data_IF_099050611658
#
_entry.id   IF_099050611658
#
_cell.length_a   1.000
_cell.length_b   1.000
_cell.length_c   1.000
_cell.angle_alpha   90.00
_cell.angle_beta   90.00
_cell.angle_gamma   90.00
#
_symmetry.space_group_name_H-M   'P 1'
#
loop_
_entity.id
_entity.type
_entity.pdbx_description
1 polymer ?
#
# COMPACT_ATOMS: atom_id res chain seq x y z
N UNK A 1 -32.03 -4.22 1.49
CA UNK A 1 -30.79 -4.55 1.55
C UNK A 1 -30.15 -5.12 0.91
N UNK A 2 -30.52 -6.40 1.52
CA UNK A 2 -29.64 -7.76 1.34
C UNK A 2 -29.72 -8.46 -0.30
N UNK A 3 -30.87 -8.13 -0.86
CA UNK A 3 -31.13 -8.44 -2.53
C UNK A 3 -30.16 -7.67 -3.68
N UNK A 4 -29.96 -6.18 -2.92
CA UNK A 4 -29.14 -5.12 -3.72
C UNK A 4 -27.34 -5.69 -3.39
N UNK A 5 -27.16 -6.29 -2.31
CA UNK A 5 -26.19 -6.62 -1.87
C UNK A 5 -25.54 -7.72 -2.69
N UNK A 6 -26.45 -8.77 -2.55
CA UNK A 6 -26.27 -10.28 -3.63
C UNK A 6 -25.53 -9.84 -5.04
N UNK A 7 -26.66 -8.94 -5.61
CA UNK A 7 -27.01 -8.56 -6.81
C UNK A 7 -25.11 -7.88 -7.12
N UNK A 8 -24.84 -6.63 -6.33
CA UNK A 8 -23.55 -5.81 -6.57
C UNK A 8 -22.28 -6.89 -6.24
N UNK A 9 -22.87 -8.22 -5.31
CA UNK A 9 -21.45 -8.98 -5.19
C UNK A 9 -21.62 -10.29 -6.62
N UNK A 10 -22.57 -10.53 -6.82
CA UNK A 10 -22.20 -11.37 -8.27
C UNK A 10 -22.15 -10.57 -9.59
N UNK A 11 -22.35 -8.88 -9.80
CA UNK A 11 -21.80 -7.95 -10.56
C UNK A 11 -20.04 -8.32 -10.64
N UNK A 12 -19.70 -8.36 -9.63
CA UNK A 12 -17.82 -8.28 -9.22
C UNK A 12 -17.44 -9.21 -9.04
N UNK A 13 -18.35 -10.33 -8.57
CA UNK A 13 -17.66 -11.69 -8.50
C UNK A 13 -16.85 -12.22 -9.84
N UNK A 14 -16.90 -11.74 -10.88
CA UNK A 14 -15.75 -12.43 -12.09
C UNK A 14 -15.13 -11.30 -12.52
N UNK A 15 -14.51 -10.30 -11.66
CA UNK A 15 -13.59 -9.69 -11.63
C UNK A 15 -12.54 -10.08 -10.96
N UNK A 16 -13.02 -10.92 -9.72
CA UNK A 16 -12.09 -11.53 -9.04
C UNK A 16 -11.42 -12.91 -9.49
N UNK A 17 -9.93 -12.92 -9.41
CA UNK A 17 -9.02 -14.42 -9.90
C UNK A 17 -8.52 -14.63 -8.60
N UNK A 18 -8.02 -16.17 -8.73
CA UNK A 18 -7.25 -16.66 -8.35
C UNK A 18 -5.84 -16.60 -8.55
N UNK A 19 -4.81 -16.21 -7.81
CA UNK A 19 -3.55 -16.15 -8.08
C UNK A 19 -2.78 -17.01 -7.71
N UNK A 20 -2.00 -18.30 -8.39
CA UNK A 20 -1.17 -19.50 -7.69
C UNK A 20 0.12 -18.77 -7.96
N UNK A 21 1.11 -18.76 -7.13
CA UNK A 21 2.26 -18.90 -7.44
C UNK A 21 3.23 -19.63 -7.08
N UNK A 22 4.36 -20.09 -7.85
CA UNK A 22 5.45 -21.37 -7.29
C UNK A 22 6.90 -20.76 -7.47
N UNK A 23 7.63 -20.97 -6.17
CA UNK A 23 8.86 -20.59 -6.00
C UNK A 23 9.05 -21.93 -5.44
N UNK A 24 10.79 -21.81 -5.97
CA UNK A 24 12.06 -22.95 -5.14
C UNK A 24 12.09 -22.64 -3.31
N UNK A 25 12.20 -23.34 -2.56
CA UNK A 25 12.43 -23.26 -1.20
C UNK A 25 13.54 -24.22 -1.00
N UNK A 26 14.60 -23.83 -0.50
CA UNK A 26 16.02 -24.75 -0.07
C UNK A 26 14.84 -25.39 1.18
N UNK A 27 15.18 -26.52 1.28
CA UNK A 27 14.51 -27.48 2.88
C UNK A 27 16.26 -27.67 3.20
N UNK A 28 15.68 -28.12 4.82
CA UNK A 28 16.90 -27.88 5.64
C UNK A 28 18.03 -29.23 5.26
N UNK A 29 17.54 -30.20 4.85
CA UNK A 29 18.57 -31.02 3.94
C UNK A 29 19.22 -30.56 2.13
N UNK A 30 19.14 -29.27 1.83
CA UNK A 30 19.49 -28.61 1.07
C UNK A 30 19.11 -28.77 -0.74
N UNK A 31 17.69 -29.82 -0.04
CA UNK A 31 17.21 -30.48 -1.19
C UNK A 31 16.34 -28.74 -2.05
N UNK A 32 16.06 -28.32 -3.17
CA UNK A 32 15.30 -27.44 -3.50
C UNK A 32 13.78 -27.99 -4.05
N UNK A 33 12.70 -27.33 -3.54
CA UNK A 33 11.25 -28.00 -3.60
C UNK A 33 10.40 -26.96 -4.33
N UNK A 34 9.32 -27.31 -5.00
CA UNK A 34 8.79 -26.59 -5.42
C UNK A 34 7.49 -26.03 -4.34
N UNK A 35 7.22 -24.81 -3.67
CA UNK A 35 6.45 -24.36 -2.88
C UNK A 35 5.44 -23.61 -3.38
N UNK A 36 4.03 -23.77 -3.16
CA UNK A 36 2.70 -23.34 -3.83
C UNK A 36 2.72 -21.72 -2.62
N UNK A 37 2.21 -20.95 -3.43
CA UNK A 37 1.64 -19.62 -2.60
C UNK A 37 0.46 -19.45 -3.23
N UNK A 38 -0.07 -18.83 -2.62
CA UNK A 38 -2.18 -18.40 -3.18
C UNK A 38 -2.67 -17.07 -2.07
N UNK A 39 -2.70 -16.46 -3.41
CA UNK A 39 -3.69 -15.50 -3.00
C UNK A 39 -4.85 -15.07 -4.30
N UNK A 40 -5.54 -13.86 -4.05
CA UNK A 40 -6.33 -13.39 -4.79
C UNK A 40 -5.68 -12.25 -5.70
N UNK A 41 -6.77 -11.47 -7.01
CA UNK A 41 -6.05 -10.38 -7.59
C UNK A 41 -7.60 -9.80 -8.19
N UNK A 42 -7.29 -8.69 -8.98
CA UNK A 42 -8.90 -7.94 -9.36
C UNK A 42 -8.10 -7.27 -10.93
N UNK A 43 -9.04 -7.89 -12.12
CA UNK A 43 -9.15 -7.92 -13.24
C UNK A 43 -9.12 -5.60 -13.07
N UNK A 44 -8.64 -5.41 -13.72
CA UNK A 44 -8.17 -3.89 -13.65
C UNK A 44 -8.61 -3.31 -15.34
N UNK A 45 -8.26 -4.05 -16.29
CA UNK A 45 -8.66 -3.65 -17.62
C UNK A 45 -9.63 -5.08 -18.41
N UNK A 46 -9.83 -4.65 -19.64
CA UNK A 46 -10.08 -5.68 -20.56
C UNK A 46 -9.31 -6.27 -21.58
N UNK A 47 -8.08 -5.58 -21.22
CA UNK A 47 -6.75 -6.10 -21.89
C UNK A 47 -5.78 -7.01 -20.87
N UNK A 48 -6.12 -7.19 -19.92
CA UNK A 48 -5.93 -8.66 -19.08
C UNK A 48 -4.74 -7.71 -18.12
N UNK A 49 -5.00 -6.56 -17.45
CA UNK A 49 -4.17 -6.24 -16.37
C UNK A 49 -4.79 -6.80 -14.84
N UNK A 50 -4.18 -6.75 -14.14
CA UNK A 50 -4.52 -7.78 -12.67
C UNK A 50 -3.98 -6.76 -11.82
N UNK A 51 -4.66 -6.43 -10.81
CA UNK A 51 -3.80 -6.13 -9.44
C UNK A 51 -3.97 -6.80 -8.52
N UNK A 52 -2.80 -7.06 -7.94
CA UNK A 52 -2.45 -7.76 -6.60
C UNK A 52 -1.78 -7.41 -5.95
N UNK A 53 -1.05 -8.52 -4.21
CA UNK A 53 -0.18 -7.70 -3.44
C UNK A 53 0.91 -8.31 -3.66
N UNK A 54 2.10 -7.55 -3.79
CA UNK A 54 3.67 -7.64 -4.27
C UNK A 54 4.03 -9.15 -3.13
N UNK A 55 3.53 -9.33 -2.07
CA UNK A 55 3.71 -10.40 -1.57
C UNK A 55 3.32 -11.60 -1.62
N UNK A 56 2.15 -11.37 -2.64
CA UNK A 56 1.62 -12.81 -3.41
C UNK A 56 2.34 -13.36 -4.06
N UNK A 57 2.85 -12.60 -5.05
CA UNK A 57 4.22 -12.78 -5.97
C UNK A 57 5.74 -12.77 -5.56
N UNK A 58 5.70 -12.28 -4.84
CA UNK A 58 7.18 -12.29 -4.25
C UNK A 58 8.15 -13.54 -4.51
N UNK A 59 8.95 -13.17 -5.01
CA UNK A 59 10.35 -14.56 -5.79
C UNK A 59 9.28 -15.71 -6.60
N UNK A 60 8.04 -15.53 -7.00
CA UNK A 60 7.55 -16.11 -7.60
C UNK A 60 8.19 -16.46 -9.23
N UNK A 61 8.51 -17.88 -9.08
CA UNK A 61 9.08 -18.03 -10.57
C UNK A 61 8.43 -18.49 -11.69
N UNK A 62 6.90 -18.50 -11.13
CA UNK A 62 5.76 -19.17 -12.04
C UNK A 62 4.32 -18.20 -11.25
N UNK A 63 3.16 -17.93 -12.10
CA UNK A 63 2.23 -17.04 -11.50
C UNK A 63 1.18 -17.54 -12.42
N UNK A 64 0.36 -18.14 -11.81
CA UNK A 64 -1.06 -19.00 -12.71
C UNK A 64 -1.73 -17.79 -12.21
N UNK A 65 -2.99 -17.51 -13.19
CA UNK A 65 -4.50 -17.15 -12.81
C UNK A 65 -5.69 -17.79 -13.08
N UNK A 66 -6.40 -17.72 -12.36
CA UNK A 66 -7.50 -18.57 -12.88
C UNK A 66 -8.50 -17.45 -12.46
N UNK A 67 -9.51 -17.40 -13.98
CA UNK A 67 -10.87 -16.70 -13.82
C UNK A 67 -11.78 -17.16 -13.02
N UNK A 68 -12.84 -16.30 -12.28
CA UNK A 68 -14.18 -17.25 -11.74
C UNK A 68 -14.82 -18.43 -12.64
N UNK A 69 -14.85 -18.05 -13.92
CA UNK A 69 -15.16 -19.11 -14.61
C UNK A 69 -14.36 -20.60 -15.08
N UNK A 70 -13.15 -20.72 -14.37
CA UNK A 70 -12.60 -21.90 -14.23
C UNK A 70 -11.43 -21.41 -15.57
N UNK A 71 -10.90 -20.68 -16.34
CA UNK A 71 -9.98 -20.34 -17.27
C UNK A 71 -8.76 -20.38 -16.51
N UNK A 72 -7.40 -20.70 -16.74
CA UNK A 72 -5.89 -20.70 -16.17
C UNK A 72 -5.48 -20.02 -17.39
N UNK A 73 -4.60 -19.29 -16.60
CA UNK A 73 -3.54 -18.54 -17.82
C UNK A 73 -2.14 -17.94 -17.17
N UNK A 74 -1.01 -18.30 -17.84
CA UNK A 74 -0.06 -18.11 -17.03
C UNK A 74 -0.23 -16.17 -16.82
N UNK A 75 0.61 -15.93 -16.15
CA UNK A 75 0.91 -14.38 -15.83
C UNK A 75 2.16 -13.39 -15.59
N UNK A 76 2.53 -12.71 -16.34
CA UNK A 76 3.85 -11.88 -15.70
C UNK A 76 3.49 -10.93 -15.72
N UNK A 77 4.74 -10.85 -14.18
CA UNK A 77 4.34 -9.55 -13.25
C UNK A 77 4.91 -8.28 -14.33
N UNK A 78 4.32 -7.54 -14.37
CA UNK A 78 4.52 -6.41 -15.26
C UNK A 78 5.59 -5.10 -14.44
N UNK A 79 5.10 -5.09 -13.23
CA UNK A 79 5.27 -4.37 -12.13
C UNK A 79 5.33 -4.71 -10.18
N UNK A 80 6.06 -4.21 -9.57
CA UNK A 80 6.00 -4.08 -8.53
C UNK A 80 6.38 -3.16 -7.70
N UNK A 81 5.30 -2.78 -6.48
CA UNK A 81 5.88 -1.79 -5.48
C UNK A 81 6.06 -2.65 -4.07
N UNK A 82 6.96 -3.22 -3.63
CA UNK A 82 7.52 -3.51 -2.04
C UNK A 82 6.68 -2.99 -0.82
N UNK A 83 6.97 -1.49 -0.99
CA UNK A 83 6.89 -0.32 0.19
C UNK A 83 5.23 -0.22 0.11
N UNK A 84 4.40 -0.22 -1.06
CA UNK A 84 3.33 0.00 -1.28
C UNK A 84 2.08 -0.83 -1.15
N UNK A 85 3.22 -2.27 -1.34
CA UNK A 85 2.61 -4.43 -1.30
C UNK A 85 1.81 -4.58 -2.67
N UNK A 86 1.83 -3.43 -3.67
CA UNK A 86 0.91 -3.82 -4.37
C UNK A 86 2.25 -4.40 -5.93
N UNK A 87 1.04 -5.48 -7.05
CA UNK A 87 1.83 -5.67 -8.37
C UNK A 87 0.88 -5.68 -9.22
N UNK A 88 1.16 -5.96 -10.77
CA UNK A 88 0.71 -5.69 -11.62
C UNK A 88 0.84 -6.84 -12.50
N UNK A 89 -0.11 -7.96 -12.76
CA UNK A 89 -0.04 -8.67 -13.21
C UNK A 89 -0.41 -8.57 -14.84
N UNK A 90 -0.29 -9.22 -15.85
CA UNK A 90 -0.52 -9.25 -17.35
C UNK A 90 -0.82 -10.44 -17.68
N UNK A 91 -2.31 -11.07 -18.23
CA UNK A 91 -2.44 -12.24 -18.52
C UNK A 91 -2.88 -11.66 -20.48
N UNK A 92 -3.07 -13.29 -21.65
CA UNK A 92 -3.34 -12.97 -22.27
C UNK A 92 -4.57 -13.31 -22.53
N UNK A 93 -6.12 -12.70 -22.40
CA UNK A 93 -6.81 -13.29 -22.07
C UNK A 93 -8.17 -12.28 -22.93
N UNK A 94 -9.45 -12.80 -23.12
CA UNK A 94 -10.83 -11.88 -24.11
C UNK A 94 -11.70 -12.70 -23.04
N UNK A 95 -12.33 -11.79 -23.37
CA UNK A 95 -13.94 -11.80 -22.48
C UNK A 95 -13.69 -11.32 -20.76
N UNK A 96 -13.14 -10.23 -20.75
CA UNK A 96 -12.55 -10.06 -19.35
C UNK A 96 -13.50 -9.08 -18.95
N UNK A 97 -13.88 -9.05 -17.42
CA UNK A 97 -14.70 -8.31 -16.78
C UNK A 97 -13.63 -7.55 -15.73
N UNK A 98 -13.02 -6.13 -16.12
CA UNK A 98 -12.90 -5.44 -15.38
C UNK A 98 -13.65 -4.38 -14.37
N UNK A 99 -12.87 -4.34 -13.11
CA UNK A 99 -13.65 -3.44 -11.80
C UNK A 99 -13.95 -2.02 -11.86
N UNK A 100 -14.49 -1.65 -11.70
CA UNK A 100 -14.83 0.04 -11.33
C UNK A 100 -13.71 0.65 -10.58
N UNK A 101 -12.49 1.65 -10.41
CA UNK A 101 -12.26 1.77 -9.63
C UNK A 101 -12.92 3.39 -9.03
N UNK A 102 -13.39 2.71 -7.44
CA UNK A 102 -14.03 3.89 -6.68
C UNK A 102 -13.30 5.32 -6.23
N UNK A 103 -13.09 5.71 -5.38
CA UNK A 103 -12.69 6.76 -4.85
C UNK A 103 -12.20 6.67 -3.35
N UNK A 104 -11.24 6.46 -2.97
CA UNK A 104 -10.74 5.74 -1.22
C UNK A 104 -10.67 7.34 -0.51
N UNK A 105 -10.36 8.75 -1.65
CA UNK A 105 -10.05 9.83 0.02
C UNK A 105 -11.73 10.32 0.00
N UNK A 106 -12.89 9.83 -0.51
CA UNK A 106 -13.93 10.74 -0.05
C UNK A 106 -14.87 8.84 1.14
N UNK A 107 -14.31 8.14 1.49
CA UNK A 107 -14.57 6.94 2.57
C UNK A 107 -14.96 7.69 3.74
N UNK A 108 -15.93 7.28 4.35
CA UNK A 108 -16.42 7.98 5.73
C UNK A 108 -16.23 6.25 6.44
N UNK A 109 -15.84 6.60 7.86
CA UNK A 109 -16.22 5.23 9.12
C UNK A 109 -17.39 4.97 8.82
N UNK A 110 -17.67 4.06 9.11
CA UNK A 110 -18.68 3.69 9.01
C UNK A 110 -19.90 3.08 7.84
N UNK A 111 -18.85 3.52 6.76
CA UNK A 111 -19.65 2.92 5.48
C UNK A 111 -19.80 1.20 5.45
N UNK A 112 -19.95 0.74 4.67
CA UNK A 112 -20.43 -0.72 4.44
C UNK A 112 -19.49 -1.03 3.20
N UNK A 113 -18.80 -1.87 3.65
CA UNK A 113 -17.55 -2.74 2.46
C UNK A 113 -17.72 -4.10 2.48
N UNK A 114 -17.45 -4.59 1.59
CA UNK A 114 -17.30 -6.15 1.35
C UNK A 114 -16.34 -6.64 0.67
N UNK A 115 -15.40 -7.66 1.23
CA UNK A 115 -14.15 -8.14 0.77
C UNK A 115 -14.62 -9.47 -0.09
N UNK A 116 -13.97 -9.42 -1.30
CA UNK A 116 -14.34 -11.01 -1.74
C UNK A 116 -12.42 -10.98 -2.18
N UNK A 117 -12.58 -12.47 -2.23
CA UNK A 117 -11.60 -12.86 -2.50
C UNK A 117 -11.54 -14.67 -3.22
N UNK A 118 -10.76 -15.02 -3.80
CA UNK A 118 -11.12 -16.39 -4.39
C UNK A 118 -9.56 -17.02 -4.03
N UNK A 119 -9.46 -17.68 -2.80
CA UNK A 119 -8.70 -18.46 -2.36
C UNK A 119 -8.27 -20.05 -2.81
N UNK A 120 -7.53 -20.29 -3.20
CA UNK A 120 -7.24 -21.76 -3.54
C UNK A 120 -8.35 -22.24 -4.70
N UNK A 121 -9.14 -21.00 -5.67
CA UNK A 121 -9.73 -21.46 -6.41
C UNK A 121 -10.61 -22.42 -6.31
N UNK A 122 -11.26 -22.78 -5.27
CA UNK A 122 -11.96 -23.71 -4.80
C UNK A 122 -13.30 -22.78 -4.80
N UNK A 123 -13.59 -21.50 -4.87
CA UNK A 123 -14.71 -20.27 -5.24
C UNK A 123 -14.40 -19.19 -4.69
N UNK A 124 -15.28 -18.60 -4.74
CA UNK A 124 -15.06 -16.87 -4.32
C UNK A 124 -15.32 -17.36 -2.85
N UNK A 125 -14.81 -16.76 -2.01
CA UNK A 125 -15.28 -15.70 -0.39
C UNK A 125 -15.70 -14.47 -0.37
N UNK A 126 -16.92 -14.30 0.41
CA UNK A 126 -17.03 -13.54 0.76
C UNK A 126 -17.07 -12.96 1.84
N UNK A 127 -16.84 -11.46 2.12
CA UNK A 127 -16.94 -11.18 3.49
C UNK A 127 -17.71 -10.03 4.05
N UNK A 128 -18.47 -9.66 4.52
CA UNK A 128 -18.95 -7.96 5.02
C UNK A 128 -18.81 -7.50 5.87
N UNK A 129 -18.60 -5.99 6.27
CA UNK A 129 -18.27 -5.39 7.39
C UNK A 129 -18.72 -3.76 7.15
N UNK A 130 -17.66 -2.81 7.52
CA UNK A 130 -17.37 -1.96 7.09
C UNK A 130 -16.08 -0.96 7.19
N UNK A 131 -15.79 0.37 6.65
CA UNK A 131 -15.06 1.02 6.97
C UNK A 131 -14.92 1.27 8.63
N UNK A 132 -13.58 0.45 9.09
CA UNK A 132 -13.65 1.17 10.78
C UNK A 132 -12.86 2.22 10.77
N UNK A 133 -11.60 2.75 9.78
CA UNK A 133 -11.01 3.75 10.11
C UNK A 133 -10.21 3.93 8.43
N UNK A 134 -9.96 5.28 8.61
CA UNK A 134 -9.12 5.87 6.94
C UNK A 134 -7.63 6.00 7.21
N UNK A 135 -6.54 5.79 6.49
CA UNK A 135 -5.47 6.66 7.05
C UNK A 135 -4.68 5.85 8.00
N UNK A 136 -4.54 4.41 8.03
CA UNK A 136 -4.09 4.20 9.17
C UNK A 136 -2.56 3.20 8.26
N UNK A 137 -1.55 3.51 9.40
CA UNK A 137 -0.61 3.35 8.79
C UNK A 137 -0.02 1.46 9.66
N UNK A 138 0.42 0.60 9.18
CA UNK A 138 0.93 -0.47 9.48
C UNK A 138 2.54 -0.88 9.69
N UNK A 139 3.08 -1.04 10.84
CA UNK A 139 4.48 -1.00 10.92
C UNK A 139 4.73 -2.23 11.48
N UNK A 140 5.32 -3.45 11.25
CA UNK A 140 5.70 -4.80 11.58
C UNK A 140 7.36 -4.39 11.52
N UNK A 141 8.01 -5.67 11.67
CA UNK A 141 9.60 -6.12 11.24
C UNK A 141 9.77 -6.35 9.64
N UNK A 142 10.38 -5.16 9.17
CA UNK A 142 10.13 -4.89 7.65
C UNK A 142 9.52 -4.49 7.17
N UNK A 143 8.36 -4.09 7.63
CA UNK A 143 7.17 -3.46 6.98
C UNK A 143 6.82 -2.10 7.13
N UNK A 144 6.48 -1.39 6.42
CA UNK A 144 6.13 0.27 6.65
C UNK A 144 5.03 0.61 5.82
N UNK A 145 3.55 -0.24 5.74
CA UNK A 145 2.76 0.49 5.10
C UNK A 145 1.67 1.74 5.25
N UNK A 146 2.20 2.56 4.70
CA UNK A 146 0.71 3.92 4.90
C UNK A 146 -0.33 3.84 4.24
N UNK A 147 -1.01 4.37 4.73
CA UNK A 147 -2.71 5.01 3.93
C UNK A 147 -3.73 3.57 4.17
N UNK A 148 -3.77 2.92 4.51
CA UNK A 148 -4.36 1.66 4.96
C UNK A 148 -5.97 2.40 5.44
N UNK A 149 -6.94 1.56 4.93
CA UNK A 149 -8.50 1.22 5.26
C UNK A 149 -8.75 0.38 6.06
N UNK A 150 -8.58 0.73 7.32
CA UNK A 150 -9.04 -0.61 8.39
C UNK A 150 -10.84 -0.65 8.29
N UNK A 151 -10.45 -2.19 7.93
CA UNK A 151 -12.38 -2.51 7.77
C UNK A 151 -12.39 -4.22 9.02
N UNK A 152 -13.95 -3.95 9.40
CA UNK A 152 -14.64 -4.95 9.35
C UNK A 152 -14.41 -6.00 8.64
N UNK A 153 -14.71 -6.56 7.48
CA UNK A 153 -14.53 -7.36 7.10
C UNK A 153 -13.72 -8.04 7.11
N UNK A 154 -13.62 -9.17 7.59
CA UNK A 154 -12.93 -10.17 7.70
C UNK A 154 -12.13 -10.71 6.74
N UNK A 155 -10.62 -10.25 7.19
CA UNK A 155 -9.79 -10.68 5.82
C UNK A 155 -8.88 -11.60 6.51
N UNK A 156 -8.55 -12.83 5.32
CA UNK A 156 -8.56 -14.09 5.76
C UNK A 156 -7.14 -14.48 4.81
N UNK A 157 -5.92 -15.06 4.82
CA UNK A 157 -5.40 -15.45 4.05
C UNK A 157 -6.23 -16.20 2.79
N UNK A 158 -5.80 -15.55 1.43
CA UNK A 158 -6.81 -15.86 0.13
C UNK A 158 -7.35 -14.77 -0.15
N UNK A 159 -7.57 -13.69 0.24
CA UNK A 159 -8.17 -12.92 0.09
C UNK A 159 -7.40 -11.42 -0.14
N UNK A 160 -5.79 -11.62 0.59
CA UNK A 160 -4.75 -11.08 0.11
C UNK A 160 -4.87 -10.70 -1.31
N UNK A 161 -4.68 -9.56 -2.18
CA UNK A 161 -4.57 -9.13 -3.38
C UNK A 161 -6.50 -9.37 -3.72
N UNK A 162 -7.08 -9.27 -3.21
CA UNK A 162 -8.69 -9.47 -3.92
C UNK A 162 -9.24 -8.23 -3.99
N UNK A 163 -10.57 -7.89 -3.60
CA UNK A 163 -11.48 -6.57 -3.92
C UNK A 163 -11.97 -6.38 -2.47
N UNK A 164 -11.71 -4.88 -1.98
CA UNK A 164 -12.74 -4.85 -0.87
C UNK A 164 -13.18 -3.76 -1.80
N UNK A 165 -14.91 -3.71 -1.62
CA UNK A 165 -15.81 -2.98 -2.51
C UNK A 165 -16.56 -2.33 -1.71
N UNK A 166 -17.07 -0.98 -2.21
CA UNK A 166 -18.59 -0.36 -2.17
C UNK A 166 -19.74 -1.34 -2.01
N UNK A 167 -21.00 -0.74 -1.32
CA UNK A 167 -22.00 -1.06 -1.93
C UNK A 167 -22.64 -0.71 -3.07
N UNK A 168 -21.85 -0.19 -4.03
CA UNK A 168 -22.04 -0.05 -5.82
C UNK A 168 -21.02 -1.17 -7.05
N UNK A 169 -20.44 -1.41 -6.25
CA UNK A 169 -19.39 -2.51 -6.48
C UNK A 169 -18.15 -2.08 -7.17
N UNK A 170 -17.80 -0.87 -6.09
CA UNK A 170 -16.95 0.21 -6.79
C UNK A 170 -15.94 -0.10 -5.87
N UNK A 171 -14.42 -1.18 -5.99
CA UNK A 171 -13.25 -1.11 -5.92
C UNK A 171 -12.66 0.02 -5.09
N UNK A 172 -12.46 -0.24 -3.54
CA UNK A 172 -12.38 1.15 -2.98
C UNK A 172 -10.99 0.71 -2.54
N UNK A 173 -10.60 -0.60 -2.17
CA UNK A 173 -9.17 -1.47 -1.92
C UNK A 173 -9.08 -2.17 -2.52
N UNK A 174 -7.53 -2.70 -1.84
CA UNK A 174 -6.92 -4.29 -2.09
C UNK A 174 -6.29 -4.40 -0.65
N UNK A 175 -7.84 -5.81 -0.28
CA UNK A 175 -7.13 -6.23 1.02
C UNK A 175 -5.71 -6.98 0.97
N UNK A 176 -4.78 -6.41 2.40
CA UNK A 176 -3.05 -6.66 2.46
C UNK A 176 -3.08 -7.59 3.45
N UNK A 177 -3.49 -7.56 4.40
CA UNK A 177 -2.99 -7.63 5.96
C UNK A 177 -4.00 -8.02 6.90
N UNK A 178 -4.15 -8.33 8.07
CA UNK A 178 -4.48 -8.51 9.18
C UNK A 178 -3.92 -8.39 10.47
N UNK A 179 -4.29 -7.97 11.78
CA UNK A 179 -3.47 -7.91 12.75
C UNK A 179 -3.80 -9.46 13.34
N UNK A 180 -2.56 -10.24 13.56
CA UNK A 180 -2.84 -11.81 14.23
C UNK A 180 -3.74 -11.97 15.43
N UNK A 181 -4.58 -12.25 15.65
CA UNK A 181 -4.96 -12.43 16.85
C UNK A 181 -6.21 -11.79 17.47
N UNK A 182 -6.38 -11.26 16.31
CA UNK A 182 -7.50 -10.07 16.39
C UNK A 182 -8.43 -10.22 15.34
N UNK A 183 -9.45 -10.40 15.75
CA UNK A 183 -11.01 -11.15 15.05
C UNK A 183 -11.29 -9.31 14.84
N UNK A 184 -12.20 -8.66 13.87
CA UNK A 184 -12.39 -7.77 12.99
C UNK A 184 -11.63 -6.45 12.53
N UNK A 185 -10.05 -6.48 12.63
CA UNK A 185 -9.43 -5.77 12.23
C UNK A 185 -8.65 -6.34 11.03
N UNK A 186 -8.96 -6.09 10.05
CA UNK A 186 -8.53 -6.14 8.44
C UNK A 186 -8.01 -4.88 7.78
N UNK A 187 -6.68 -4.72 7.25
CA UNK A 187 -6.57 -3.73 6.39
C UNK A 187 -6.37 -3.88 4.82
N UNK A 188 -6.55 -2.92 4.06
CA UNK A 188 -6.45 -2.96 2.21
C UNK A 188 -6.21 -1.66 1.75
N UNK A 189 -5.09 -1.66 1.24
CA UNK A 189 -4.58 -0.54 0.50
C UNK A 189 -5.19 0.08 -0.15
N UNK A 190 -5.78 1.61 0.10
CA UNK A 190 -6.57 2.52 -0.46
C UNK A 190 -6.12 2.37 -2.31
N UNK A 191 -7.67 2.54 -2.71
CA UNK A 191 -7.52 2.50 -4.46
C UNK A 191 -6.57 3.67 -5.05
N UNK A 192 -7.35 4.44 -4.06
CA UNK A 192 -6.22 5.65 -4.47
C UNK A 192 -5.07 5.82 -5.02
N UNK A 193 -4.44 5.06 -3.64
CA UNK A 193 -3.01 4.14 -3.83
C UNK A 193 -2.20 3.28 -4.79
N UNK A 194 -3.27 3.00 -5.17
CA UNK A 194 -3.26 2.37 -6.63
C UNK A 194 -3.16 2.86 -7.79
N UNK A 195 -4.01 3.92 -7.84
CA UNK A 195 -4.52 5.08 -8.92
C UNK A 195 -3.33 5.60 -9.70
N UNK A 196 -2.73 6.00 -8.10
CA UNK A 196 -1.33 6.79 -8.22
C UNK A 196 0.05 6.39 -8.76
N UNK A 197 0.00 5.33 -8.90
CA UNK A 197 0.93 3.66 -9.14
C UNK A 197 0.85 3.12 -10.30
N UNK A 198 -0.59 3.02 -10.68
CA UNK A 198 -0.73 2.16 -11.84
C UNK A 198 -0.45 1.80 -13.16
N UNK A 199 -0.32 3.58 -13.84
CA UNK A 199 0.43 3.64 -15.18
C UNK A 199 2.25 3.65 -15.21
N UNK A 200 2.23 4.27 -13.76
CA UNK A 200 4.22 3.85 -13.66
C UNK A 200 4.63 2.71 -13.46
N UNK A 201 3.86 1.66 -12.71
CA UNK A 201 4.05 0.35 -12.68
C UNK A 201 4.43 -0.49 -13.87
N UNK A 202 2.66 -0.26 -15.02
CA UNK A 202 2.74 -0.52 -16.42
C UNK A 202 3.94 -0.40 -17.30
N UNK A 203 4.72 0.65 -17.09
CA UNK A 203 5.29 1.68 -18.11
C UNK A 203 7.00 1.37 -17.53
N UNK A 204 7.25 1.27 -16.32
CA UNK A 204 8.38 1.47 -16.10
C UNK A 204 8.84 -0.05 -14.88
N UNK A 205 7.94 -1.10 -14.84
CA UNK A 205 7.85 -2.17 -13.74
C UNK A 205 8.13 -1.84 -12.45
N UNK A 206 8.11 -0.68 -12.11
CA UNK A 206 8.53 -0.19 -10.57
C UNK A 206 7.99 1.07 -10.35
N UNK A 207 8.24 1.49 -8.89
CA UNK A 207 7.65 2.78 -8.40
C UNK A 207 8.98 3.45 -8.19
N UNK A 208 9.18 4.54 -8.69
CA UNK A 208 10.35 5.22 -7.36
C UNK A 208 9.56 5.82 -6.22
N UNK A 209 10.82 5.43 -4.58
CA UNK A 209 9.86 6.17 -3.85
C UNK A 209 10.45 7.31 -3.60
N UNK A 210 10.01 8.53 -3.32
CA UNK A 210 10.85 9.76 -3.00
C UNK A 210 11.00 9.86 -2.01
N UNK A 211 12.41 10.07 -1.89
CA UNK A 211 13.36 10.70 -0.78
C UNK A 211 13.59 11.71 -0.59
N UNK A 212 14.41 12.16 0.87
CA UNK A 212 14.58 13.00 1.26
C UNK A 212 16.36 12.95 1.96
N UNK A 213 16.72 11.73 1.92
CA UNK A 213 18.01 11.20 2.97
C UNK A 213 18.23 11.92 4.28
N UNK A 214 16.80 11.41 5.57
CA UNK A 214 16.92 11.80 6.18
C UNK A 214 16.26 10.62 7.24
N UNK A 215 16.84 10.86 8.73
CA UNK A 215 16.49 9.87 9.98
C UNK A 215 16.18 10.69 10.94
N UNK A 216 14.89 10.45 11.92
CA UNK A 216 14.07 11.02 12.85
C UNK A 216 13.58 10.72 13.12
N UNK A 217 12.89 11.02 13.96
CA UNK A 217 11.41 10.25 15.49
C UNK A 217 10.71 11.58 15.58
N UNK A 218 9.07 11.41 15.56
CA UNK A 218 8.70 12.05 16.17
C UNK A 218 8.98 13.11 17.46
N UNK A 219 9.08 14.33 17.75
CA UNK A 219 9.04 15.09 18.65
C UNK A 219 8.13 14.70 19.85
N UNK A 220 8.44 14.96 21.11
CA UNK A 220 7.39 14.85 22.41
C UNK A 220 8.09 15.64 23.03
N UNK A 221 7.02 15.78 24.36
CA UNK A 221 7.62 16.60 25.39
C UNK A 221 8.75 15.78 26.30
N UNK A 222 8.95 14.54 26.38
CA UNK A 222 10.24 14.11 27.21
C UNK A 222 11.36 14.48 25.97
N UNK A 223 11.23 14.26 24.90
CA UNK A 223 12.41 14.57 24.08
C UNK A 223 12.91 15.60 23.89
N UNK A 224 11.85 16.67 23.74
CA UNK A 224 12.14 18.29 24.06
C UNK A 224 13.01 18.77 25.54
N UNK A 225 12.22 18.45 26.13
CA UNK A 225 13.09 18.36 27.82
C UNK A 225 14.33 17.84 27.98
N UNK A 226 14.43 16.58 27.45
CA UNK A 226 15.72 15.89 27.65
C UNK A 226 17.11 16.95 26.41
N UNK A 227 16.30 17.29 25.34
CA UNK A 227 16.79 17.97 24.64
C UNK A 227 17.25 19.59 24.48
N UNK A 228 16.59 20.01 25.66
CA UNK A 228 16.19 21.68 25.55
C UNK A 228 15.61 22.31 25.03
N UNK A 229 14.18 21.69 24.02
CA UNK A 229 14.16 22.30 22.67
C UNK A 229 13.11 23.13 23.02
N UNK A 230 12.45 24.12 23.06
CA UNK A 230 11.80 24.95 23.09
C UNK A 230 10.22 24.68 22.15
N UNK A 231 10.10 23.54 21.14
CA UNK A 231 9.27 23.00 20.66
C UNK A 231 8.63 21.82 20.89
N UNK A 232 7.46 21.42 21.12
CA UNK A 232 7.19 20.06 21.60
C UNK A 232 6.58 19.61 20.39
N UNK A 233 6.97 19.96 18.87
CA UNK A 233 6.09 19.20 18.06
C UNK A 233 6.85 19.21 16.55
N UNK A 234 7.19 18.32 15.97
CA UNK A 234 7.98 18.10 14.52
C UNK A 234 8.75 17.17 14.21
N UNK A 235 9.60 16.96 13.43
CA UNK A 235 10.52 15.66 13.31
C UNK A 235 11.33 15.85 13.56
N UNK A 236 12.21 15.37 14.57
CA UNK A 236 13.06 15.70 15.23
C UNK A 236 14.29 14.83 14.10
N UNK A 237 15.48 15.13 13.58
CA UNK A 237 16.47 14.90 12.91
C UNK A 237 17.21 14.01 13.70
N UNK A 238 17.51 12.73 13.54
CA UNK A 238 18.59 12.06 14.44
C UNK A 238 20.00 11.67 13.56
N UNK A 239 19.85 11.32 12.14
CA UNK A 239 20.74 11.49 11.31
C UNK A 239 20.15 12.53 9.95
N UNK A 240 21.11 12.51 8.95
CA UNK A 240 20.92 13.05 7.63
C UNK A 240 22.06 12.79 6.68
N UNK A 241 21.46 11.69 6.25
CA UNK A 241 22.34 10.42 5.20
C UNK A 241 22.53 11.73 3.81
N UNK A 242 23.84 11.12 3.14
CA UNK A 242 23.99 11.66 1.85
C UNK A 242 22.94 11.74 1.01
N UNK A 243 22.56 12.96 0.47
CA UNK A 243 21.53 13.35 -0.39
C UNK A 243 21.29 14.55 -0.18
N UNK A 244 19.17 14.70 -0.69
CA UNK A 244 19.14 16.18 -0.88
C UNK A 244 19.00 17.25 0.62
N UNK A 245 18.43 16.24 1.63
CA UNK A 245 18.44 17.39 2.81
C UNK A 245 19.55 17.81 3.09
N UNK A 246 20.86 16.70 3.30
CA UNK A 246 22.17 17.20 3.47
C UNK A 246 22.35 18.20 2.68
N UNK A 247 22.36 18.44 1.40
CA UNK A 247 22.97 19.43 0.35
C UNK A 247 22.09 20.59 0.67
N UNK A 248 21.22 20.74 1.40
CA UNK A 248 20.42 21.99 1.70
C UNK A 248 20.39 22.94 3.18
N UNK A 249 21.60 21.31 3.79
CA UNK A 249 22.13 22.26 5.22
C UNK A 249 21.91 21.83 6.22
N UNK A 250 20.36 20.45 6.10
CA UNK A 250 19.70 19.92 7.58
C UNK A 250 21.12 19.45 8.35
N UNK A 251 21.12 19.16 9.14
CA UNK A 251 21.78 18.36 10.25
C UNK A 251 21.17 17.82 11.50
N UNK A 252 21.79 16.60 12.10
CA UNK A 252 21.16 15.86 13.28
C UNK A 252 21.18 17.31 13.75
N UNK A 253 19.67 17.01 14.70
CA UNK A 253 19.09 17.94 15.85
C UNK A 253 18.18 19.31 15.74
N UNK A 254 18.44 19.33 13.58
CA UNK A 254 16.69 19.89 13.65
C UNK A 254 15.97 19.58 13.65
N UNK A 255 14.98 20.40 13.79
CA UNK A 255 13.46 19.75 13.93
C UNK A 255 12.82 20.60 12.07
N UNK A 256 12.16 19.74 11.69
CA UNK A 256 11.41 20.01 10.92
C UNK A 256 9.64 20.32 11.43
N UNK A 257 8.96 21.55 10.95
CA UNK A 257 8.73 22.04 11.55
C UNK A 257 6.83 22.13 10.53
N UNK A 258 7.53 22.69 9.43
CA UNK A 258 6.33 22.56 8.03
C UNK A 258 7.50 21.80 7.08
N UNK A 259 6.44 21.63 6.07
CA UNK A 259 6.75 21.20 4.62
C UNK A 259 5.67 21.58 4.13
N UNK A 260 6.01 22.50 2.53
CA UNK A 260 5.38 23.56 1.54
C UNK A 260 4.86 24.63 3.01
N UNK A 261 3.72 25.10 2.94
CA UNK A 261 2.54 25.65 3.28
C UNK A 261 2.01 24.56 4.68
N UNK A 262 2.55 23.49 5.15
CA UNK A 262 1.63 22.66 5.97
C UNK A 262 2.24 22.40 7.20
N UNK A 263 2.36 22.37 8.01
CA UNK A 263 2.85 22.39 9.80
C UNK A 263 2.85 20.64 9.89
N UNK A 264 4.11 20.43 10.02
CA UNK A 264 4.55 19.04 10.28
C UNK A 264 4.30 19.01 11.91
N UNK A 265 3.63 17.52 12.00
CA UNK A 265 3.57 16.98 13.29
C UNK A 265 4.20 16.27 14.80
N UNK A 266 5.10 15.72 13.61
CA UNK A 266 5.96 14.36 13.04
C UNK A 266 6.07 13.31 12.25
N UNK A 267 7.52 12.76 12.71
CA UNK A 267 8.00 12.40 11.65
C UNK A 267 7.21 11.20 10.49
N UNK A 268 5.67 10.70 11.26
CA UNK A 268 4.91 9.96 10.35
C UNK A 268 4.34 10.97 9.14
N UNK A 269 3.87 12.04 9.80
CA UNK A 269 3.67 13.16 9.25
C UNK A 269 4.10 13.65 8.26
N UNK A 270 5.38 14.15 8.25
CA UNK A 270 6.24 14.30 7.54
C UNK A 270 6.70 13.29 6.43
N UNK A 271 6.84 11.98 6.82
CA UNK A 271 7.03 10.86 5.38
C UNK A 271 6.05 10.46 5.04
N UNK A 272 4.88 10.47 5.13
CA UNK A 272 3.33 10.42 4.45
C UNK A 272 3.29 11.41 3.83
N UNK A 273 3.27 12.86 3.49
CA UNK A 273 3.51 14.13 2.77
C UNK A 273 4.78 13.85 1.91
N UNK A 274 5.49 13.31 2.11
CA UNK A 274 6.60 12.81 1.58
C UNK A 274 6.59 12.28 0.39
N UNK A 275 6.07 11.02 0.96
CA UNK A 275 5.79 9.59 -0.10
C UNK A 275 4.28 9.85 -0.80
N UNK A 276 3.20 11.33 -0.69
CA UNK A 276 2.39 11.62 -2.01
C UNK A 276 2.90 11.69 -2.97
N UNK A 277 4.24 12.79 -2.88
CA UNK A 277 4.96 13.35 -3.88
C UNK A 277 5.65 12.41 -4.97
N UNK A 278 5.74 13.40 -5.95
CA UNK A 278 6.93 12.54 -7.32
C UNK A 278 8.49 12.68 -6.63
N UNK A 279 8.72 11.54 -7.09
CA UNK A 279 10.64 11.98 -7.42
C UNK A 279 10.64 13.51 -8.34
N UNK A 280 11.83 13.78 -7.95
CA UNK A 280 11.78 15.41 -8.76
C UNK A 280 11.30 16.55 -8.50
N UNK A 281 9.82 16.28 -7.18
CA UNK A 281 9.37 17.35 -6.90
C UNK A 281 10.28 18.15 -5.85
N UNK A 282 10.20 19.50 -5.59
CA UNK A 282 11.24 20.72 -4.97
C UNK A 282 9.99 20.80 -3.42
N UNK A 283 10.37 20.21 -2.50
CA UNK A 283 9.74 21.31 -1.50
C UNK A 283 10.25 21.50 -0.70
N UNK A 284 9.50 23.28 -0.64
CA UNK A 284 9.87 24.25 1.23
C UNK A 284 9.70 23.79 2.15
N UNK A 285 10.76 23.64 3.00
CA UNK A 285 11.08 22.95 4.60
C UNK A 285 11.84 23.92 5.06
N UNK A 286 10.76 24.04 6.68
CA UNK A 286 10.81 24.83 7.48
C UNK A 286 11.32 23.95 8.89
N UNK A 287 12.62 24.42 9.44
CA UNK A 287 13.06 23.36 10.04
C UNK A 287 13.64 24.90 11.66
N UNK A 288 13.89 24.39 12.57
CA UNK A 288 14.50 24.62 14.19
C UNK A 288 15.74 23.99 14.36
N UNK A 289 16.80 25.45 14.09
CA UNK A 289 18.26 24.76 15.07
C UNK A 289 18.37 25.65 16.12
N UNK A 290 18.32 25.26 17.14
CA UNK A 290 17.99 25.86 18.60
C UNK A 290 16.80 26.67 18.66
N UNK A 291 17.33 27.91 18.66
CA UNK A 291 16.32 29.03 19.13
C UNK A 291 15.71 29.40 17.63
N UNK A 292 16.30 29.07 16.31
CA UNK A 292 16.56 30.07 15.22
C UNK A 292 14.98 29.31 14.51
N UNK A 293 15.17 29.66 13.73
CA UNK A 293 13.98 28.96 12.37
C UNK A 293 14.73 29.41 11.26
N UNK A 294 14.75 28.37 10.20
CA UNK A 294 14.95 28.74 8.79
C UNK A 294 14.39 27.79 7.70
N UNK A 295 14.49 28.64 6.70
CA UNK A 295 13.73 27.79 5.34
C UNK A 295 14.80 27.21 4.11
N UNK A 296 14.56 26.44 3.37
CA UNK A 296 15.22 26.13 2.57
C UNK A 296 14.46 25.31 1.34
N UNK A 297 14.89 24.56 0.49
CA UNK A 297 14.44 23.68 -0.58
C UNK A 297 14.93 22.27 -0.73
N UNK A 298 14.06 21.20 -0.61
CA UNK A 298 14.69 19.79 -1.10
C UNK A 298 14.47 19.50 -2.32
N UNK A 299 14.85 19.01 -3.19
CA UNK A 299 14.39 18.29 -4.46
C UNK A 299 14.18 16.76 -4.11
N UNK A 300 13.26 16.14 -4.20
CA UNK A 300 13.16 14.59 -3.81
C UNK A 300 13.83 13.85 -5.19
N UNK A 301 14.71 13.43 -4.65
CA UNK A 301 15.19 11.69 -5.10
C UNK A 301 14.55 10.53 -5.39
N UNK A 302 14.95 9.30 -6.10
CA UNK A 302 14.76 8.19 -5.49
C UNK A 302 15.57 7.80 -4.45
N UNK A 303 14.93 6.78 -3.71
CA UNK A 303 15.55 6.31 -2.65
C UNK A 303 16.50 5.49 -3.52
N UNK A 304 17.58 5.24 -2.39
CA UNK A 304 18.74 4.51 -2.94
C UNK A 304 18.49 2.85 -2.68
#
# INVERSE_FOLDING_TARGET
MEKKLVEVVEQVVPCVVSVTTTRLARTQLSRVVPVKGQGSGVILSDTGYIVTNAHVVESAQDVDVTLNDGRTFKAVVVGESRVRDLAILKIDAESLSPIEMGDSDNLKVGQFAVAIGNPLGLGTTVTFGMVSAVDRTIQGEGTFIEGLIQTSAQINPGNSGGALIDTHGRLIGVPTAMVPWSQGIGFAIAVNTLKAVYEELIETGTVQTPWMGIVGVTLNKGIANHYNLQIEKGALLVDVLEGPSRSMGLEPGDVIVALDDEDITGMEDLRKRVMRKKVGTKLRVKFRRGSDTFEGYVELVAAP
#
